data_IF_555274817408
#
_entry.id   IF_555274817408
#
_cell.length_a   1.000
_cell.length_b   1.000
_cell.length_c   1.000
_cell.angle_alpha   90.00
_cell.angle_beta   90.00
_cell.angle_gamma   90.00
#
_symmetry.space_group_name_H-M   'P 1'
#
loop_
_entity.id
_entity.type
_entity.pdbx_description
1 polymer ?
#
# COMPACT_ATOMS: atom_id res chain seq x y z
N UNK A 1 14.87 -4.17 5.22
CA UNK A 1 13.29 -4.20 4.20
C UNK A 1 12.25 -3.37 5.73
N UNK A 2 11.59 -2.44 5.54
CA UNK A 2 10.30 -2.06 6.37
C UNK A 2 9.35 -2.87 5.70
N UNK A 3 8.49 -3.52 6.61
CA UNK A 3 7.18 -3.97 6.73
C UNK A 3 5.93 -3.47 7.29
N UNK A 4 5.22 -2.70 6.56
CA UNK A 4 4.21 -1.60 6.83
C UNK A 4 3.14 -2.72 7.60
N UNK A 5 2.49 -2.92 8.36
CA UNK A 5 1.61 -3.59 9.34
C UNK A 5 0.82 -3.00 9.95
N UNK A 6 0.14 -1.97 10.05
CA UNK A 6 -1.09 -1.07 10.56
C UNK A 6 -1.75 -2.34 11.12
N UNK A 7 -2.33 -2.07 12.18
CA UNK A 7 -3.48 -2.41 13.09
C UNK A 7 -5.01 -2.19 12.37
N UNK A 8 -4.65 -2.02 10.96
CA UNK A 8 -5.77 -1.38 10.18
C UNK A 8 -5.46 -1.21 9.06
N UNK A 9 -6.52 -0.95 7.56
CA UNK A 9 -5.77 -0.32 6.53
C UNK A 9 -5.00 0.59 6.28
N UNK A 10 -3.27 0.40 5.93
CA UNK A 10 -2.49 1.74 5.79
C UNK A 10 -3.30 2.64 4.83
N UNK A 11 -3.56 2.01 3.28
CA UNK A 11 -4.36 2.95 2.13
C UNK A 11 -5.45 3.86 2.68
N UNK A 12 -6.10 4.12 4.03
CA UNK A 12 -6.95 4.93 4.85
C UNK A 12 -5.93 6.24 5.22
N UNK A 13 -4.67 6.05 5.67
CA UNK A 13 -4.22 6.96 6.32
C UNK A 13 -3.11 8.00 5.01
N UNK A 14 -3.98 9.26 5.22
CA UNK A 14 -3.37 10.25 3.89
C UNK A 14 -1.93 10.21 4.01
N UNK A 15 -1.39 10.13 5.47
CA UNK A 15 0.01 10.89 5.47
C UNK A 15 0.50 9.93 4.78
N UNK A 16 0.39 8.29 4.88
CA UNK A 16 0.91 6.99 4.16
C UNK A 16 2.32 7.64 3.05
N UNK A 17 1.88 8.15 2.34
CA UNK A 17 2.70 8.54 1.00
C UNK A 17 4.13 9.08 1.57
N UNK A 18 3.87 10.35 2.53
CA UNK A 18 4.89 11.61 3.16
C UNK A 18 6.09 10.23 4.06
N UNK A 19 4.99 9.34 4.79
CA UNK A 19 5.90 8.38 5.48
C UNK A 19 6.47 7.54 4.35
N UNK A 20 6.36 6.79 3.65
CA UNK A 20 6.86 5.95 2.57
C UNK A 20 8.12 6.35 2.27
N UNK A 21 7.93 7.89 1.72
CA UNK A 21 9.17 9.03 1.47
C UNK A 21 10.22 8.94 2.21
N UNK A 22 9.61 9.03 3.13
CA UNK A 22 11.20 8.96 4.38
C UNK A 22 11.70 7.86 4.59
N UNK A 23 10.99 6.41 4.72
CA UNK A 23 11.33 5.10 4.54
C UNK A 23 12.65 5.19 3.51
N UNK A 24 12.18 5.72 2.47
CA UNK A 24 12.48 5.02 0.94
C UNK A 24 14.08 6.04 0.97
N UNK A 25 13.90 7.39 1.58
CA UNK A 25 15.02 8.05 1.73
C UNK A 25 16.34 7.31 2.62
N UNK A 26 15.64 6.88 3.90
CA UNK A 26 16.83 6.05 4.39
C UNK A 26 17.25 4.97 3.80
N UNK A 27 16.81 4.19 2.74
CA UNK A 27 17.49 3.34 1.88
C UNK A 27 16.81 2.22 2.11
N UNK A 28 15.40 1.98 2.77
CA UNK A 28 15.06 0.77 3.07
C UNK A 28 14.02 0.89 2.20
N UNK A 29 14.21 -0.99 1.69
CA UNK A 29 12.98 -1.24 1.29
C UNK A 29 11.41 -1.61 1.60
N UNK A 30 10.17 -1.46 0.70
CA UNK A 30 9.06 -0.79 1.41
C UNK A 30 8.29 -1.97 1.17
N UNK A 31 7.32 -2.56 1.86
CA UNK A 31 6.93 -3.71 1.22
C UNK A 31 5.38 -3.07 2.21
N UNK A 32 4.32 -3.32 1.32
CA UNK A 32 2.79 -3.15 1.57
C UNK A 32 2.07 -4.12 1.82
N UNK A 33 1.24 -4.41 3.25
CA UNK A 33 0.36 -5.13 3.15
C UNK A 33 -0.82 -4.37 3.20
N UNK A 34 -2.08 -4.83 2.11
CA UNK A 34 -3.30 -4.13 1.95
C UNK A 34 -4.75 -5.21 2.03
N UNK A 35 -5.53 -4.72 2.27
CA UNK A 35 -7.08 -5.29 1.85
C UNK A 35 -7.61 -4.87 0.50
N UNK A 36 -6.82 -3.94 -0.12
CA UNK A 36 -7.36 -3.38 -1.38
C UNK A 36 -8.41 -2.69 -1.65
N UNK A 37 -8.96 -1.53 -0.77
CA UNK A 37 -10.53 -1.17 -0.35
C UNK A 37 -10.11 0.31 -0.76
N UNK A 38 -8.40 0.77 -0.64
CA UNK A 38 -8.52 1.88 -1.81
C UNK A 38 -7.77 1.92 -2.79
N UNK A 39 -7.85 1.45 -3.87
CA UNK A 39 -6.99 1.55 -4.97
C UNK A 39 -6.42 2.69 -5.10
N UNK A 40 -7.37 4.04 -5.01
CA UNK A 40 -6.62 5.17 -5.48
C UNK A 40 -4.96 5.58 -4.84
N UNK A 41 -5.44 4.63 -3.89
CA UNK A 41 -4.13 5.63 -2.32
C UNK A 41 -3.28 4.33 -3.27
N UNK A 42 -3.48 3.13 -3.77
CA UNK A 42 -2.52 2.20 -3.90
C UNK A 42 -1.68 2.59 -5.25
N UNK A 43 -2.74 3.15 -6.05
CA UNK A 43 -2.37 3.67 -7.76
C UNK A 43 -1.19 4.94 -7.16
N UNK A 44 -2.00 5.93 -6.65
CA UNK A 44 -0.72 6.94 -6.11
C UNK A 44 0.99 6.39 -5.53
N UNK A 45 0.74 5.49 -4.86
CA UNK A 45 1.56 4.84 -4.28
C UNK A 45 2.98 4.21 -4.73
N UNK A 46 2.19 3.51 -6.13
CA UNK A 46 2.88 2.70 -6.88
C UNK A 46 3.27 3.91 -8.01
N UNK A 47 3.17 5.14 -8.52
CA UNK A 47 3.03 5.88 -9.45
C UNK A 47 4.33 6.90 -8.77
N UNK A 48 4.49 6.59 -7.35
CA UNK A 48 5.85 7.62 -6.75
C UNK A 48 6.49 6.50 -6.08
N UNK A 49 6.52 4.98 -6.78
CA UNK A 49 7.67 3.99 -6.60
C UNK A 49 7.89 4.07 -5.10
N UNK A 50 6.85 4.40 -3.96
CA UNK A 50 7.08 4.35 -2.85
C UNK A 50 7.13 2.88 -1.95
N UNK A 51 6.43 2.13 -3.18
CA UNK A 51 6.43 0.39 -2.39
C UNK A 51 7.30 -0.20 -3.18
N UNK A 52 8.02 -1.22 -2.40
CA UNK A 52 9.01 -2.19 -3.87
C UNK A 52 7.69 -3.65 -3.72
N UNK A 53 7.09 -3.52 -3.17
CA UNK A 53 6.51 -4.75 -2.60
C UNK A 53 5.07 -4.57 -2.26
N UNK A 54 3.86 -5.17 -2.97
CA UNK A 54 2.70 -4.89 -2.48
C UNK A 54 1.96 -6.70 -2.23
N UNK A 55 1.88 -7.49 -0.66
CA UNK A 55 0.83 -8.22 -0.63
C UNK A 55 -0.60 -7.55 -0.31
N UNK A 56 -1.86 -8.20 -1.13
CA UNK A 56 -3.12 -7.66 -1.26
C UNK A 56 -3.75 -8.88 -0.57
N UNK A 57 -4.61 -8.89 0.44
CA UNK A 57 -5.82 -9.87 0.75
C UNK A 57 -6.92 -10.08 -0.30
N UNK A 58 -6.69 -10.33 -1.19
CA UNK A 58 -7.82 -10.97 -1.80
C UNK A 58 -9.06 -11.61 -1.31
N UNK A 59 -10.31 -11.44 -1.00
CA UNK A 59 -11.32 -11.68 -0.35
C UNK A 59 -12.92 -11.68 -1.31
N UNK A 60 -12.88 -12.89 -1.61
CA UNK A 60 -13.93 -13.30 -2.63
C UNK A 60 -14.29 -12.93 -4.27
N UNK A 61 -14.69 -13.38 -5.01
CA UNK A 61 -14.53 -13.47 -6.30
C UNK A 61 -15.11 -13.18 -7.18
N UNK A 62 -14.34 -12.18 -8.17
CA UNK A 62 -14.66 -11.19 -9.05
C UNK A 62 -16.31 -11.28 -9.73
N UNK A 63 -17.04 -10.53 -8.82
CA UNK A 63 -18.87 -10.47 -9.85
C UNK A 63 -18.16 -9.68 -10.73
N UNK A 64 -18.08 -10.04 -11.79
CA UNK A 64 -18.59 -8.84 -13.29
C UNK A 64 -19.63 -8.75 -12.93
N UNK A 65 -20.23 -7.57 -12.76
CA UNK A 65 -21.84 -6.52 -12.76
C UNK A 65 -21.35 -6.77 -14.00
N UNK A 66 -22.30 -7.22 -15.29
CA UNK A 66 -23.09 -7.94 -16.04
C UNK A 66 -23.44 -6.04 -16.57
#
# INVERSE_FOLDING_TARGET
MARLLTGGEPTLHPELPSFLEKVKKLGYSVKLDTNGSNPKMLAELLEKHLVDYVAMDVKAPLVEDK
#
